data_IF_776056572523
#
_entry.id   IF_776056572523
#
_cell.length_a   1.000
_cell.length_b   1.000
_cell.length_c   1.000
_cell.angle_alpha   90.00
_cell.angle_beta   90.00
_cell.angle_gamma   90.00
#
_symmetry.space_group_name_H-M   'P 1'
#
loop_
_entity.id
_entity.type
_entity.pdbx_description
1 polymer ?
#
# COMPACT_ATOMS: atom_id res chain seq x y z
N UNK A 1 -34.53 26.52 22.44
CA UNK A 1 -34.41 25.53 21.28
C UNK A 1 -33.74 26.04 20.40
N UNK A 2 -31.91 26.03 20.54
CA UNK A 2 -31.16 26.50 19.20
C UNK A 2 -31.13 25.45 18.32
N UNK A 3 -32.26 25.95 16.88
CA UNK A 3 -32.34 24.74 15.93
C UNK A 3 -30.61 24.40 15.59
N UNK A 4 -30.77 23.34 15.00
CA UNK A 4 -29.48 22.22 14.56
C UNK A 4 -29.62 23.17 12.83
N UNK A 5 -28.61 23.81 12.76
CA UNK A 5 -28.90 24.71 10.95
C UNK A 5 -28.18 23.16 10.40
N UNK A 6 -28.65 22.67 9.73
CA UNK A 6 -28.12 21.56 8.88
C UNK A 6 -27.16 21.63 8.43
N UNK A 7 -26.35 21.03 8.27
CA UNK A 7 -24.56 20.80 7.57
C UNK A 7 -25.61 20.52 6.33
N UNK A 8 -24.71 21.53 5.34
CA UNK A 8 -25.15 21.21 3.72
C UNK A 8 -24.52 19.89 3.23
N UNK A 9 -24.78 18.87 3.32
CA UNK A 9 -24.53 17.42 2.45
C UNK A 9 -23.87 17.25 1.22
N UNK A 10 -24.31 18.35 0.67
CA UNK A 10 -23.78 18.87 -0.81
C UNK A 10 -22.31 19.10 -0.73
N UNK A 11 -21.68 19.16 0.01
CA UNK A 11 -20.44 20.33 0.21
C UNK A 11 -19.56 19.15 0.86
N UNK A 12 -20.09 17.88 1.18
CA UNK A 12 -19.29 16.61 1.51
C UNK A 12 -18.62 16.04 0.22
N UNK A 13 -17.40 15.69 0.50
CA UNK A 13 -15.88 15.43 -1.08
C UNK A 13 -17.22 13.78 -1.40
N UNK A 14 -17.61 13.72 -2.27
CA UNK A 14 -18.31 12.57 -2.80
C UNK A 14 -17.13 11.10 -2.71
N UNK A 15 -17.55 10.73 -1.62
CA UNK A 15 -16.47 9.31 -1.13
C UNK A 15 -16.84 8.35 -1.46
N UNK A 16 -16.67 7.76 -2.35
CA UNK A 16 -17.11 6.13 -3.44
C UNK A 16 -16.27 5.06 -2.06
N UNK A 17 -17.53 4.61 -1.48
CA UNK A 17 -16.83 2.92 -1.05
C UNK A 17 -17.15 2.38 -1.61
N UNK A 18 -16.69 1.12 -1.34
CA UNK A 18 -17.07 -0.49 -2.09
C UNK A 18 -16.83 -1.36 -1.12
N UNK A 19 -17.52 -2.56 -1.29
CA UNK A 19 -16.98 -3.81 -0.70
C UNK A 19 -16.14 -4.65 -2.15
N UNK A 20 -14.76 -5.01 -1.87
CA UNK A 20 -13.61 -5.24 -3.04
C UNK A 20 -13.02 -6.23 -2.13
N UNK A 21 -12.32 -7.44 -3.23
CA UNK A 21 -11.22 -8.39 -2.26
C UNK A 21 -9.77 -7.45 -3.22
N UNK A 22 -8.98 -7.28 -2.09
CA UNK A 22 -7.83 -6.61 -2.04
C UNK A 22 -6.47 -7.79 -1.75
N UNK A 23 -6.16 -7.69 -2.97
CA UNK A 23 -4.78 -8.65 -2.60
C UNK A 23 -3.08 -7.40 -2.55
N UNK A 24 -2.63 -8.13 -1.37
CA UNK A 24 -1.55 -7.39 -1.59
C UNK A 24 -0.42 -8.17 -1.54
N UNK A 25 0.40 -7.88 -2.41
CA UNK A 25 1.96 -8.88 -2.37
C UNK A 25 3.47 -7.41 -2.49
N UNK A 26 4.32 -8.39 -1.24
CA UNK A 26 5.93 -7.80 -1.29
C UNK A 26 6.65 -8.71 -1.48
N UNK A 27 7.78 -8.06 -2.21
CA UNK A 27 9.25 -9.08 -2.22
C UNK A 27 9.58 -9.10 -0.85
N UNK A 28 9.87 -10.30 -0.32
CA UNK A 28 10.56 -10.68 0.56
C UNK A 28 11.96 -10.13 0.76
N UNK A 29 12.71 -9.55 1.88
CA UNK A 29 13.77 -9.12 1.80
C UNK A 29 14.73 -8.36 0.77
N UNK A 30 13.32 -7.66 0.02
CA UNK A 30 14.30 -6.58 -0.82
C UNK A 30 14.95 -5.20 -0.24
N UNK A 31 14.67 -5.18 0.50
CA UNK A 31 15.82 -3.66 1.36
C UNK A 31 16.58 -4.45 1.72
N UNK A 32 17.43 -5.31 2.09
CA UNK A 32 18.28 -6.14 2.47
C UNK A 32 19.33 -6.71 1.06
N UNK A 33 18.63 -6.94 -0.15
CA UNK A 33 18.85 -7.50 -1.43
C UNK A 33 19.93 -6.16 -1.98
N UNK A 34 18.48 -5.07 -1.34
CA UNK A 34 18.80 -3.75 -2.50
C UNK A 34 20.04 -2.99 -1.74
N UNK A 35 20.31 -2.90 -0.79
CA UNK A 35 21.43 -2.96 0.64
C UNK A 35 22.94 -3.58 -0.25
N UNK A 36 22.11 -4.47 -0.93
CA UNK A 36 24.13 -5.66 -1.14
C UNK A 36 24.06 -5.31 -2.26
N UNK A 37 23.33 -5.42 -3.66
CA UNK A 37 23.31 -5.50 -4.68
C UNK A 37 21.91 -4.52 -5.54
N UNK A 38 22.22 -3.49 -5.58
CA UNK A 38 20.92 -2.62 -5.85
C UNK A 38 20.48 -3.31 -7.95
N UNK A 39 21.32 -3.20 -8.49
CA UNK A 39 21.43 -3.43 -9.93
C UNK A 39 20.74 -4.84 -10.08
N UNK A 40 21.05 -5.75 -9.69
CA UNK A 40 20.55 -7.11 -9.93
C UNK A 40 19.12 -7.19 -9.37
N UNK A 41 18.86 -6.75 -8.06
CA UNK A 41 17.69 -6.61 -7.38
C UNK A 41 16.86 -5.69 -7.67
N UNK A 42 16.93 -4.76 -8.90
CA UNK A 42 16.61 -4.35 -8.90
C UNK A 42 15.67 -5.14 -10.69
N UNK A 43 16.87 -5.54 -11.48
CA UNK A 43 16.70 -6.26 -12.72
C UNK A 43 15.76 -7.76 -12.41
N UNK A 44 15.81 -8.38 -11.31
CA UNK A 44 15.26 -9.69 -10.50
C UNK A 44 13.66 -9.05 -10.50
N UNK A 45 13.43 -7.97 -9.58
CA UNK A 45 11.92 -7.16 -9.66
C UNK A 45 10.58 -7.08 -10.84
N UNK A 46 11.70 -6.63 -11.83
CA UNK A 46 10.79 -5.90 -13.36
C UNK A 46 10.49 -7.37 -14.11
N UNK A 47 10.83 -8.20 -14.32
CA UNK A 47 10.31 -9.30 -14.85
C UNK A 47 9.01 -10.11 -13.90
N UNK A 48 9.43 -9.77 -12.30
CA UNK A 48 8.12 -10.22 -11.29
C UNK A 48 7.12 -9.47 -11.65
N UNK A 49 7.44 -8.02 -11.47
CA UNK A 49 5.99 -7.06 -11.74
C UNK A 49 5.21 -7.16 -12.74
N UNK A 50 5.70 -7.61 -13.66
CA UNK A 50 5.36 -7.64 -15.10
C UNK A 50 4.28 -8.95 -14.79
N UNK A 51 5.08 -9.71 -14.14
CA UNK A 51 4.26 -10.94 -13.92
C UNK A 51 2.63 -11.00 -12.86
N UNK A 52 3.32 -10.42 -11.96
CA UNK A 52 2.20 -10.09 -11.64
C UNK A 52 1.39 -9.09 -11.66
N UNK A 53 1.43 -8.36 -12.50
CA UNK A 53 0.26 -7.52 -13.64
C UNK A 53 -0.50 -8.28 -14.93
N UNK A 54 0.24 -8.76 -14.69
CA UNK A 54 -0.45 -9.94 -15.87
C UNK A 54 -1.68 -11.01 -15.35
N UNK A 55 -1.27 -11.54 -14.49
CA UNK A 55 -1.82 -12.51 -13.82
C UNK A 55 -3.74 -11.95 -12.90
N UNK A 56 -3.26 -10.56 -12.28
CA UNK A 56 -4.27 -9.68 -11.89
C UNK A 56 -5.25 -9.35 -12.89
N UNK A 57 -4.72 -9.00 -14.42
CA UNK A 57 -5.72 -8.57 -15.11
C UNK A 57 -6.41 -9.94 -15.93
N UNK A 58 -5.81 -10.78 -16.08
CA UNK A 58 -6.33 -12.52 -16.29
C UNK A 58 -7.33 -12.78 -15.89
N UNK A 59 -7.14 -12.32 -14.91
CA UNK A 59 -8.22 -12.48 -13.69
C UNK A 59 -9.57 -11.64 -13.15
N UNK A 60 -9.82 -10.67 -14.02
CA UNK A 60 -10.07 -9.67 -13.99
C UNK A 60 -10.45 -8.35 -12.79
N UNK A 61 -9.01 -8.73 -12.05
CA UNK A 61 -8.92 -7.37 -11.41
C UNK A 61 -7.88 -6.61 -12.00
N UNK A 62 -7.60 -5.42 -11.40
CA UNK A 62 -6.99 -4.29 -11.86
C UNK A 62 -5.99 -3.89 -10.53
N UNK A 63 -4.92 -3.12 -10.91
CA UNK A 63 -3.71 -2.75 -9.62
C UNK A 63 -4.18 -1.59 -9.70
N UNK A 64 -4.22 -1.58 -7.82
CA UNK A 64 -5.06 -0.38 -7.64
C UNK A 64 -3.34 0.85 -7.23
N UNK A 65 -2.04 0.05 -6.63
CA UNK A 65 -1.16 0.71 -6.29
C UNK A 65 -0.05 0.11 -6.35
N UNK A 66 1.11 0.69 -6.68
CA UNK A 66 2.56 -0.10 -7.06
C UNK A 66 3.29 1.18 -5.99
N UNK A 67 4.04 0.34 -5.11
CA UNK A 67 5.25 1.04 -3.79
C UNK A 67 6.39 0.39 -3.94
N UNK A 68 7.68 0.71 -4.08
CA UNK A 68 8.46 0.50 -4.63
C UNK A 68 8.38 -1.04 -4.73
N UNK A 69 8.95 -2.15 -4.49
CA UNK A 69 8.61 -3.69 -4.38
C UNK A 69 7.57 -4.35 -4.12
N UNK A 70 6.52 -3.50 -3.37
CA UNK A 70 4.91 -3.88 -3.40
C UNK A 70 3.46 -3.42 -4.10
N UNK A 71 2.90 -4.49 -3.96
CA UNK A 71 2.09 -4.36 -5.18
C UNK A 71 0.58 -4.20 -4.40
N UNK A 72 -0.79 -3.26 -4.11
CA UNK A 72 -1.98 -3.43 -3.73
C UNK A 72 -3.00 -3.71 -5.06
N UNK A 73 -3.48 -4.77 -4.95
CA UNK A 73 -4.77 -4.76 -6.53
C UNK A 73 -6.25 -5.71 -5.86
N UNK A 74 -6.94 -4.55 -6.71
CA UNK A 74 -8.27 -5.86 -6.12
C UNK A 74 -9.19 -6.12 -7.63
N UNK A 75 -9.64 -6.94 -6.89
CA UNK A 75 -10.78 -8.21 -7.48
C UNK A 75 -12.26 -7.70 -7.05
N UNK A 76 -13.39 -8.28 -8.67
CA UNK A 76 -14.52 -7.77 -8.13
C UNK A 76 -14.74 -9.17 -7.02
N UNK A 77 -14.34 -10.26 -7.36
CA UNK A 77 -14.49 -11.90 -7.08
C UNK A 77 -13.50 -12.26 -6.20
N UNK A 78 -14.22 -12.85 -5.03
CA UNK A 78 -13.52 -13.33 -4.13
C UNK A 78 -12.16 -14.41 -4.91
N UNK A 79 -12.87 -15.25 -5.56
CA UNK A 79 -12.23 -16.40 -6.01
C UNK A 79 -11.33 -16.44 -6.71
N UNK A 80 -11.62 -15.39 -7.88
CA UNK A 80 -10.46 -14.84 -8.48
C UNK A 80 -9.20 -13.69 -7.66
N UNK A 81 -9.74 -13.50 -6.75
CA UNK A 81 -8.52 -12.55 -5.88
C UNK A 81 -7.63 -14.03 -5.52
N UNK A 82 -8.13 -15.20 -4.94
CA UNK A 82 -7.31 -15.95 -4.36
C UNK A 82 -6.77 -16.74 -5.36
N UNK A 83 -7.19 -17.25 -6.74
CA UNK A 83 -6.83 -17.87 -7.68
C UNK A 83 -5.60 -17.13 -8.36
N UNK A 84 -5.94 -15.88 -8.65
CA UNK A 84 -4.12 -14.75 -8.86
C UNK A 84 -3.39 -14.86 -8.12
N UNK A 85 -3.74 -14.96 -6.76
CA UNK A 85 -2.49 -15.29 -5.80
C UNK A 85 -1.87 -16.65 -5.64
N UNK A 86 -3.13 -17.76 -5.99
CA UNK A 86 -1.98 -18.79 -6.30
C UNK A 86 -0.84 -18.89 -7.34
N UNK A 87 -1.55 -18.62 -8.81
CA UNK A 87 -1.15 -18.77 -9.60
C UNK A 87 0.33 -17.50 -10.11
N UNK A 88 0.34 -16.94 -8.64
CA UNK A 88 1.31 -15.55 -8.78
C UNK A 88 2.42 -16.71 -8.20
N UNK A 89 2.25 -17.34 -6.70
CA UNK A 89 3.10 -18.11 -6.37
C UNK A 89 3.49 -18.85 -6.46
N UNK A 90 3.14 -19.50 -7.73
CA UNK A 90 2.92 -21.16 -8.79
C UNK A 90 4.41 -20.61 -9.10
N UNK A 91 4.09 -19.68 -10.02
CA UNK A 91 4.81 -19.04 -11.26
C UNK A 91 6.14 -18.99 -10.37
N UNK A 92 6.43 -17.73 -9.26
CA UNK A 92 7.46 -17.18 -8.66
C UNK A 92 8.17 -18.33 -8.06
N UNK A 93 7.74 -18.96 -7.18
CA UNK A 93 8.18 -20.43 -6.70
C UNK A 93 8.69 -21.26 -7.27
N UNK A 94 8.30 -21.60 -8.40
CA UNK A 94 9.16 -22.44 -9.35
C UNK A 94 10.04 -22.08 -10.36
N UNK A 95 10.40 -20.46 -10.26
CA UNK A 95 11.24 -19.76 -10.91
C UNK A 95 12.49 -19.54 -10.40
N UNK A 96 13.96 -20.50 -10.62
CA UNK A 96 14.76 -20.42 -9.71
C UNK A 96 15.69 -18.98 -9.82
N UNK A 97 15.64 -18.71 -8.63
CA UNK A 97 16.29 -17.36 -8.18
C UNK A 97 15.26 -16.41 -7.84
N UNK A 98 14.42 -17.19 -8.25
CA UNK A 98 13.13 -15.61 -8.32
C UNK A 98 13.60 -14.60 -6.81
N UNK A 99 12.67 -13.80 -7.05
CA UNK A 99 12.47 -12.44 -5.48
C UNK A 99 11.38 -13.70 -5.48
N UNK A 100 11.58 -13.94 -3.96
CA UNK A 100 9.93 -14.63 -3.35
C UNK A 100 9.57 -13.27 -2.95
N UNK A 101 7.88 -13.65 -2.88
CA UNK A 101 6.88 -12.68 -2.34
C UNK A 101 6.24 -13.31 -1.10
N UNK A 102 6.05 -12.30 -0.53
CA UNK A 102 4.90 -12.87 0.60
C UNK A 102 3.14 -12.14 -0.34
N UNK A 103 1.70 -13.07 0.24
CA UNK A 103 0.68 -12.34 -0.66
C UNK A 103 -0.16 -12.44 0.74
N UNK A 104 -0.93 -11.40 1.08
CA UNK A 104 -2.24 -11.07 1.64
C UNK A 104 -3.53 -11.04 1.12
N UNK A 105 -4.34 -11.59 1.08
CA UNK A 105 -5.84 -11.82 0.87
C UNK A 105 -6.78 -10.92 1.55
N UNK A 106 -7.57 -10.16 1.59
CA UNK A 106 -8.53 -9.74 2.48
C UNK A 106 -10.44 -9.29 1.60
N UNK A 107 -11.39 -9.63 2.47
CA UNK A 107 -12.54 -8.57 1.09
C UNK A 107 -12.77 -7.81 2.20
N UNK A 108 -13.25 -6.73 1.85
CA UNK A 108 -13.22 -5.77 3.23
C UNK A 108 -13.48 -4.11 2.21
N UNK A 109 -14.32 -3.16 3.19
CA UNK A 109 -14.58 -1.86 2.53
C UNK A 109 -13.46 -1.06 2.43
N UNK A 110 -13.22 -0.43 1.01
CA UNK A 110 -12.45 0.97 0.63
C UNK A 110 -12.89 2.40 0.20
N UNK A 111 -12.30 3.06 0.41
CA UNK A 111 -12.22 4.14 0.09
C UNK A 111 -11.90 3.77 -1.30
N UNK A 112 -12.27 4.86 -2.62
CA UNK A 112 -11.50 4.89 -4.21
C UNK A 112 -11.27 6.16 -4.38
N UNK A 113 -9.92 6.73 -4.20
CA UNK A 113 -9.18 7.60 -4.77
C UNK A 113 -8.76 7.65 -6.09
N UNK A 114 -9.49 7.87 -7.25
CA UNK A 114 -8.62 8.23 -8.39
C UNK A 114 -8.47 6.44 -8.63
N UNK A 115 -7.02 6.06 -9.17
CA UNK A 115 -6.47 4.81 -9.10
C UNK A 115 -6.35 3.94 -7.74
N UNK A 116 -6.33 4.72 -6.41
CA UNK A 116 -5.85 3.90 -5.68
C UNK A 116 -7.10 3.53 -4.90
N UNK A 117 -6.77 3.22 -3.48
CA UNK A 117 -8.01 2.47 -2.68
C UNK A 117 -6.96 3.00 -1.06
N UNK A 118 -7.86 3.37 -0.51
CA UNK A 118 -7.62 3.33 0.77
C UNK A 118 -8.29 2.78 1.86
N UNK A 119 -8.15 3.14 3.02
CA UNK A 119 -9.18 2.33 4.09
C UNK A 119 -8.47 1.25 4.88
N UNK A 120 -8.86 0.73 5.76
CA UNK A 120 -8.75 -0.40 6.93
C UNK A 120 -8.66 -2.02 6.50
N UNK A 121 -9.45 -2.41 5.07
CA UNK A 121 -9.45 -3.33 4.06
C UNK A 121 -8.02 -3.24 3.39
N UNK A 122 -7.63 -2.39 3.17
CA UNK A 122 -6.08 -2.16 2.15
C UNK A 122 -5.48 -2.36 3.75
N UNK A 123 -5.11 -1.82 4.81
CA UNK A 123 -4.70 -2.31 5.63
C UNK A 123 -4.47 -3.24 6.00
N UNK A 124 -5.67 -4.31 6.31
CA UNK A 124 -5.10 -5.21 7.05
C UNK A 124 -5.35 -6.44 5.71
N UNK A 125 -5.12 -6.34 4.58
CA UNK A 125 -4.98 -7.24 2.89
C UNK A 125 -3.17 -7.23 3.36
N UNK A 126 -2.52 -5.92 3.56
CA UNK A 126 -1.41 -5.43 4.23
C UNK A 126 -0.29 -6.36 5.65
N UNK A 127 -0.99 -5.90 5.95
CA UNK A 127 -0.81 -7.05 7.45
C UNK A 127 -1.01 -8.51 7.27
N UNK A 128 -1.95 -8.87 6.82
CA UNK A 128 -1.90 -10.39 6.05
C UNK A 128 -1.05 -11.05 5.34
N UNK A 129 -0.23 -9.89 4.35
CA UNK A 129 0.86 -9.73 3.47
C UNK A 129 1.91 -10.22 4.21
N UNK A 130 2.16 -9.44 5.59
CA UNK A 130 3.53 -8.97 6.28
C UNK A 130 3.60 -10.28 7.42
N UNK A 131 2.65 -10.58 7.66
CA UNK A 131 2.62 -12.38 8.49
C UNK A 131 2.49 -13.24 8.02
N UNK A 132 2.43 -13.13 5.84
CA UNK A 132 2.64 -14.45 5.41
C UNK A 132 4.33 -15.59 5.51
N UNK A 133 4.38 -16.72 5.39
CA UNK A 133 6.02 -16.86 4.86
C UNK A 133 6.01 -16.59 3.32
N UNK A 134 7.49 -16.75 3.50
CA UNK A 134 8.13 -16.15 2.16
C UNK A 134 7.74 -17.31 1.34
N UNK A 135 7.19 -16.99 -0.11
CA UNK A 135 6.41 -17.90 -1.14
C UNK A 135 4.96 -18.25 -0.50
N UNK A 136 4.52 -17.73 0.80
CA UNK A 136 2.97 -18.06 0.99
C UNK A 136 1.97 -17.49 0.75
N UNK A 137 0.98 -17.78 1.32
CA UNK A 137 -0.32 -16.71 1.07
C UNK A 137 -1.22 -17.06 2.38
N UNK A 138 -1.36 -15.93 2.95
CA UNK A 138 -2.39 -15.77 3.92
C UNK A 138 -4.06 -14.93 3.69
N UNK A 139 -4.77 -15.28 3.92
CA UNK A 139 -6.21 -14.86 4.10
C UNK A 139 -7.01 -14.62 5.09
N UNK A 140 -7.99 -13.39 4.91
CA UNK A 140 -8.64 -13.46 6.37
C UNK A 140 -9.90 -14.63 6.15
N UNK A 141 -10.51 -14.64 7.19
CA UNK A 141 -11.53 -15.42 7.48
C UNK A 141 -12.70 -15.21 6.64
N UNK A 142 -13.10 -13.85 5.94
CA UNK A 142 -13.94 -13.85 5.30
C UNK A 142 -13.68 -14.98 3.68
N UNK A 143 -12.13 -14.40 3.41
CA UNK A 143 -12.19 -14.91 2.02
C UNK A 143 -11.77 -16.58 2.21
N UNK A 144 -11.39 -16.85 2.66
CA UNK A 144 -11.73 -18.29 3.41
C UNK A 144 -12.74 -19.00 2.86
N UNK A 145 -13.68 -18.10 3.84
CA UNK A 145 -15.49 -19.04 3.85
C UNK A 145 -15.63 -19.24 2.50
N UNK A 146 -15.64 -17.84 1.97
CA UNK A 146 -16.07 -17.51 0.46
C UNK A 146 -15.34 -18.54 -0.64
N UNK A 147 -14.13 -18.56 -0.63
CA UNK A 147 -13.19 -19.58 -1.87
C UNK A 147 -13.36 -20.68 -0.90
N UNK A 148 -13.58 -21.27 -0.22
CA UNK A 148 -13.70 -22.89 0.07
C UNK A 148 -14.49 -23.48 -0.87
N UNK A 149 -14.09 -24.56 -1.44
CA UNK A 149 -15.13 -25.33 -1.92
C UNK A 149 -15.11 -24.90 -3.19
N UNK A 150 -14.19 -23.77 -3.71
CA UNK A 150 -14.66 -23.20 -5.50
C UNK A 150 -12.93 -23.25 -5.99
N UNK A 151 -11.89 -23.65 -5.28
CA UNK A 151 -10.59 -23.58 -5.50
C UNK A 151 -10.19 -24.88 -5.31
N UNK A 152 -9.49 -25.67 -5.64
CA UNK A 152 -8.10 -26.64 -5.64
C UNK A 152 -6.94 -26.06 -4.51
N UNK A 153 -7.67 -25.71 -3.35
CA UNK A 153 -6.68 -25.28 -2.48
C UNK A 153 -7.40 -25.64 -0.85
N UNK A 154 -6.46 -25.70 -0.10
CA UNK A 154 -7.13 -25.76 1.19
C UNK A 154 -6.93 -24.80 1.88
N UNK A 155 -7.55 -24.57 2.85
CA UNK A 155 -8.05 -23.59 3.82
C UNK A 155 -7.67 -23.85 5.48
N UNK A 156 -5.83 -23.13 5.39
CA UNK A 156 -5.61 -24.01 7.05
C UNK A 156 -5.84 -22.70 7.97
N UNK A 157 -6.66 -23.32 8.66
CA UNK A 157 -6.95 -21.99 10.09
C UNK A 157 -5.65 -21.70 10.77
N UNK A 158 -4.78 -20.73 11.10
CA UNK A 158 -4.14 -20.82 11.81
C UNK A 158 -4.29 -19.74 13.27
N UNK A 159 -5.06 -19.85 13.27
CA UNK A 159 -5.75 -19.05 14.40
C UNK A 159 -5.99 -17.78 14.86
N UNK A 160 -6.48 -17.16 15.59
CA UNK A 160 -7.04 -15.63 15.79
C UNK A 160 -5.50 -14.61 16.20
N UNK A 161 -4.92 -13.70 15.23
CA UNK A 161 -4.32 -12.90 15.62
C UNK A 161 -4.73 -11.32 15.75
N UNK A 162 -4.29 -10.72 16.16
CA UNK A 162 -4.24 -9.05 16.48
C UNK A 162 -2.85 -8.16 15.85
N UNK A 163 -3.45 -8.08 14.52
CA UNK A 163 -1.97 -7.43 13.59
C UNK A 163 -1.80 -6.45 14.61
N UNK A 164 -0.84 -5.39 14.58
CA UNK A 164 -0.37 -4.33 14.83
C UNK A 164 -1.55 -3.17 14.44
N UNK A 165 -2.23 -2.28 14.99
CA UNK A 165 -2.96 -1.43 14.75
C UNK A 165 -4.01 -1.26 14.05
N UNK A 166 -4.45 -2.76 14.16
CA UNK A 166 -6.00 -3.13 14.50
C UNK A 166 -6.33 -3.27 16.09
N UNK A 167 -7.56 -2.70 16.32
CA UNK A 167 -7.90 -3.28 17.62
C UNK A 167 -9.51 -4.55 17.61
N UNK A 168 -9.48 -5.12 16.47
CA UNK A 168 -10.16 -6.74 16.11
C UNK A 168 -8.90 -7.49 16.11
N UNK A 169 -9.29 -8.68 16.77
CA UNK A 169 -8.47 -9.70 16.51
C UNK A 169 -9.39 -10.70 15.12
N UNK A 170 -8.29 -10.71 14.17
CA UNK A 170 -8.78 -11.17 12.91
C UNK A 170 -8.36 -12.44 12.97
N UNK A 171 -9.15 -13.57 12.59
CA UNK A 171 -8.59 -15.11 12.08
C UNK A 171 -7.90 -15.41 10.88
N UNK A 172 -7.08 -15.79 11.29
CA UNK A 172 -5.96 -15.75 9.90
C UNK A 172 -6.14 -17.37 9.33
N UNK A 173 -5.94 -17.41 7.71
CA UNK A 173 -5.98 -18.87 6.98
C UNK A 173 -4.85 -18.58 6.08
N UNK A 174 -4.50 -19.81 6.56
CA UNK A 174 -2.96 -20.27 4.90
C UNK A 174 -3.96 -20.81 3.74
N UNK A 175 -3.35 -20.77 2.69
CA UNK A 175 -3.65 -20.97 1.70
C UNK A 175 -2.50 -22.30 1.00
N UNK A 176 -3.38 -23.27 1.21
CA UNK A 176 -2.20 -24.48 0.94
C UNK A 176 -2.67 -25.15 -0.51
N UNK A 177 -1.90 -24.56 -1.56
CA UNK A 177 -1.86 -25.50 -2.83
C UNK A 177 -0.79 -25.82 -3.34
N UNK A 178 -0.57 -26.53 -4.41
CA UNK A 178 1.06 -26.94 -4.76
C UNK A 178 1.29 -25.91 -5.51
N UNK A 179 2.63 -25.87 -5.07
CA UNK A 179 3.82 -24.48 -5.69
C UNK A 179 3.54 -23.46 -4.32
N UNK A 180 2.43 -23.14 -3.45
CA UNK A 180 2.26 -22.45 -2.35
C UNK A 180 3.05 -22.72 -1.34
N UNK A 181 3.93 -22.22 -1.17
CA UNK A 181 5.03 -22.67 0.00
C UNK A 181 3.88 -22.70 1.72
N UNK A 182 3.56 -23.46 2.13
CA UNK A 182 2.98 -23.48 3.48
C UNK A 182 3.89 -22.99 4.57
N UNK A 183 2.91 -23.15 6.26
CA UNK A 183 3.81 -22.41 6.87
C UNK A 183 4.54 -23.61 7.53
N UNK A 184 5.92 -23.22 7.80
CA UNK A 184 7.22 -24.22 8.38
C UNK A 184 6.02 -25.08 10.11
N UNK A 185 5.44 -23.67 10.75
CA UNK A 185 5.28 -24.01 12.01
C UNK A 185 3.94 -23.64 12.27
N UNK A 186 2.89 -24.19 12.97
CA UNK A 186 1.64 -23.17 13.64
C UNK A 186 2.04 -22.70 14.68
N UNK A 187 3.14 -22.20 14.98
CA UNK A 187 4.07 -21.37 16.32
C UNK A 187 4.53 -20.49 15.91
N UNK A 188 4.68 -20.51 14.37
CA UNK A 188 5.78 -19.17 13.92
C UNK A 188 4.98 -17.97 13.34
N UNK A 189 3.32 -18.18 13.04
CA UNK A 189 2.82 -16.98 12.84
C UNK A 189 2.26 -16.32 14.45
N UNK A 190 2.81 -16.63 15.61
CA UNK A 190 2.58 -15.98 16.45
C UNK A 190 3.60 -14.53 15.94
N UNK A 191 2.38 -13.57 16.31
CA UNK A 191 2.99 -12.29 16.08
C UNK A 191 4.45 -11.39 16.17
N UNK A 192 5.44 -12.03 15.09
CA UNK A 192 6.42 -10.87 15.17
C UNK A 192 6.33 -9.86 15.93
N UNK A 193 6.77 -9.31 16.99
CA UNK A 193 6.46 -8.23 17.90
C UNK A 193 8.11 -7.99 17.90
N UNK A 194 7.90 -7.82 15.96
CA UNK A 194 9.02 -6.76 16.13
C UNK A 194 8.83 -5.14 15.61
N UNK A 195 9.46 -4.74 15.85
CA UNK A 195 9.49 -2.72 16.20
C UNK A 195 8.53 -2.38 15.04
N UNK A 196 7.51 -1.47 14.80
CA UNK A 196 6.89 -1.10 13.76
C UNK A 196 8.39 -0.53 12.97
N UNK A 197 8.11 -1.27 11.82
CA UNK A 197 8.65 -0.38 10.50
C UNK A 197 7.32 0.40 10.55
N UNK A 198 7.61 1.63 10.12
CA UNK A 198 6.22 2.51 9.86
C UNK A 198 5.98 2.27 8.66
N UNK A 199 4.84 2.48 8.80
CA UNK A 199 4.26 1.54 7.61
C UNK A 199 4.15 3.23 6.16
N UNK A 200 5.04 3.60 5.71
CA UNK A 200 5.72 5.13 5.29
C UNK A 200 4.55 5.12 3.99
N UNK A 201 3.49 4.91 4.47
CA UNK A 201 2.42 6.04 3.58
C UNK A 201 2.00 7.39 3.93
N UNK A 202 3.08 7.78 5.08
CA UNK A 202 3.12 9.09 5.33
C UNK A 202 4.42 9.89 4.65
N UNK A 203 5.53 8.47 4.60
CA UNK A 203 6.72 9.47 4.12
C UNK A 203 7.54 10.05 2.85
N UNK A 204 6.03 9.45 1.80
CA UNK A 204 6.17 9.99 0.45
C UNK A 204 5.42 11.08 0.65
N UNK A 205 4.24 11.39 1.25
CA UNK A 205 4.06 13.03 1.47
C UNK A 205 5.01 13.71 2.12
N UNK A 206 5.93 13.08 3.05
CA UNK A 206 6.58 13.55 3.70
C UNK A 206 8.06 14.42 3.04
N UNK A 207 8.14 13.26 2.08
CA UNK A 207 9.36 13.59 0.67
C UNK A 207 8.66 14.21 -0.09
N UNK A 208 7.63 13.92 -0.60
CA UNK A 208 6.57 15.24 -1.53
C UNK A 208 7.25 16.47 -0.83
N UNK A 209 6.64 16.51 0.17
CA UNK A 209 6.57 17.62 0.73
C UNK A 209 8.06 18.70 0.89
N UNK A 210 8.74 17.76 1.50
CA UNK A 210 10.63 18.02 1.90
C UNK A 210 11.06 18.33 0.51
N UNK A 211 10.78 17.53 -1.07
CA UNK A 211 10.94 18.30 -2.44
C UNK A 211 10.70 19.33 -2.36
N UNK A 212 8.96 19.81 -2.56
CA UNK A 212 8.93 20.81 -2.56
C UNK A 212 9.39 22.20 -2.00
N UNK A 213 9.60 21.84 -0.43
CA UNK A 213 10.31 22.86 0.33
C UNK A 213 11.85 23.10 -0.50
N UNK A 214 12.52 22.54 -0.68
CA UNK A 214 14.00 22.04 -1.22
C UNK A 214 13.46 23.30 -3.08
N UNK A 215 12.78 22.75 -3.64
CA UNK A 215 12.45 23.56 -4.73
C UNK A 215 11.90 24.95 -4.29
N UNK A 216 11.01 25.25 -3.59
CA UNK A 216 10.33 26.49 -2.81
C UNK A 216 11.43 27.44 -2.77
N UNK A 217 12.56 27.25 -1.45
CA UNK A 217 14.22 27.37 -1.58
C UNK A 217 14.93 28.27 -2.34
N UNK A 218 14.77 26.76 -3.01
CA UNK A 218 16.14 26.99 -4.52
C UNK A 218 15.61 28.46 -5.13
N UNK A 219 14.26 28.46 -5.77
CA UNK A 219 13.27 29.35 -6.31
C UNK A 219 13.66 30.56 -5.49
N UNK A 220 13.48 30.91 -4.13
CA UNK A 220 12.97 31.91 -3.47
C UNK A 220 14.97 32.74 -3.30
N UNK A 221 16.34 31.35 -3.38
CA UNK A 221 17.66 32.15 -3.33
C UNK A 221 17.80 32.67 -4.54
N UNK A 222 17.45 31.83 -5.78
CA UNK A 222 17.50 32.60 -7.03
C UNK A 222 16.82 34.33 -7.27
N UNK A 223 15.96 34.33 -6.69
CA UNK A 223 15.05 35.27 -6.91
C UNK A 223 15.72 36.67 -6.21
N UNK A 224 16.11 36.17 -4.67
CA UNK A 224 17.00 36.91 -3.92
C UNK A 224 18.35 37.58 -5.07
N UNK A 225 18.91 36.63 -5.37
CA UNK A 225 20.44 36.71 -5.98
C UNK A 225 19.90 38.10 -7.21
N UNK A 226 19.22 37.69 -7.80
CA UNK A 226 18.28 38.39 -8.72
C UNK A 226 18.69 40.09 -8.39
N UNK A 227 17.48 39.77 -7.35
CA UNK A 227 17.07 41.40 -7.09
C UNK A 227 18.38 41.77 -6.41
N UNK A 228 19.35 41.24 -5.86
CA UNK A 228 20.74 41.58 -5.15
C UNK A 228 21.51 42.10 -6.40
N UNK A 229 21.30 41.63 -7.62
CA UNK A 229 22.45 42.25 -8.64
C UNK A 229 21.83 43.13 -9.79
N UNK A 230 20.75 43.52 -9.38
CA UNK A 230 19.50 44.60 -10.37
C UNK A 230 19.61 45.84 -9.98
N UNK A 231 19.56 45.45 -8.56
CA UNK A 231 19.46 47.34 -7.84
C UNK A 231 17.79 47.31 -7.13
N UNK A 232 18.20 47.98 -6.50
CA UNK A 232 16.16 48.38 -5.72
C UNK A 232 15.35 48.78 -6.50
N UNK A 233 14.98 47.71 -7.19
CA UNK A 233 13.66 47.91 -8.63
C UNK A 233 11.99 47.89 -8.17
N UNK A 234 11.12 47.96 -8.13
CA UNK A 234 9.63 47.66 -7.82
C UNK A 234 9.89 45.90 -6.70
N UNK A 235 8.89 46.20 -5.53
CA UNK A 235 9.58 45.33 -4.87
C UNK A 235 8.48 43.79 -5.29
N UNK A 236 8.70 43.73 -6.62
CA UNK A 236 7.58 42.47 -6.78
C UNK A 236 8.19 40.94 -6.61
N UNK A 237 9.70 40.86 -6.10
CA UNK A 237 9.83 39.61 -5.50
C UNK A 237 9.64 39.61 -4.07
N UNK A 238 9.37 40.55 -3.09
CA UNK A 238 8.92 40.15 -2.63
C UNK A 238 7.00 39.58 -2.09
N UNK A 239 6.38 40.00 -3.35
CA UNK A 239 5.15 39.52 -3.55
C UNK A 239 5.46 37.81 -3.88
N UNK A 240 6.39 38.01 -4.34
CA UNK A 240 6.66 35.95 -5.21
C UNK A 240 6.85 35.22 -4.27
N UNK A 241 7.56 35.75 -2.63
CA UNK A 241 8.36 35.30 -1.78
C UNK A 241 7.29 34.94 -1.07
N UNK A 242 6.13 36.06 -0.49
CA UNK A 242 5.29 36.29 0.06
C UNK A 242 4.20 34.82 -0.58
N UNK A 243 4.07 34.97 -1.93
CA UNK A 243 2.61 33.79 -2.31
C UNK A 243 3.48 32.73 -2.06
N UNK A 244 4.91 32.31 -2.39
CA UNK A 244 5.40 30.82 -2.24
C UNK A 244 5.12 30.63 -0.79
N UNK A 245 5.74 31.61 0.49
CA UNK A 245 5.16 31.07 1.60
C UNK A 245 3.80 30.78 2.20
N UNK A 246 3.04 31.82 1.23
CA UNK A 246 1.52 31.27 1.75
C UNK A 246 1.15 29.68 1.59
N UNK A 247 1.74 29.65 0.21
CA UNK A 247 1.05 27.94 -0.11
C UNK A 247 1.69 27.59 0.33
N UNK A 248 2.76 27.22 0.83
CA UNK A 248 3.41 26.22 1.71
C UNK A 248 2.47 26.38 3.41
N UNK A 249 2.63 27.25 3.62
CA UNK A 249 1.63 27.36 4.93
C UNK A 249 0.36 26.64 4.60
N UNK A 250 -0.47 26.35 3.54
CA UNK A 250 -1.30 25.82 3.26
C UNK A 250 -1.37 24.53 2.88
N UNK A 251 -0.62 23.98 2.30
CA UNK A 251 0.14 22.69 2.38
C UNK A 251 0.20 22.27 3.50
N UNK A 252 1.00 22.69 4.35
CA UNK A 252 1.38 22.23 5.52
C UNK A 252 0.04 22.10 6.57
N UNK A 253 -1.09 22.84 6.42
CA UNK A 253 -2.25 22.92 7.05
C UNK A 253 -2.85 21.40 6.66
N UNK A 254 -3.10 21.38 5.42
CA UNK A 254 -4.00 20.50 4.82
C UNK A 254 -3.38 18.82 5.33
N UNK A 255 -1.75 18.82 5.34
CA UNK A 255 -1.24 18.02 5.52
C UNK A 255 -1.51 17.11 7.40
N UNK A 256 -1.42 18.56 8.30
CA UNK A 256 -1.88 18.79 9.64
C UNK A 256 -3.02 17.89 10.14
N UNK A 257 -4.53 18.39 9.02
CA UNK A 257 -5.67 18.19 9.35
C UNK A 257 -5.83 16.75 9.03
N UNK A 258 -5.13 16.57 8.14
CA UNK A 258 -5.26 15.15 7.53
C UNK A 258 -5.39 14.11 8.63
N UNK A 259 -4.14 14.43 9.87
CA UNK A 259 -3.98 13.67 10.87
C UNK A 259 -4.79 13.69 12.36
N UNK A 260 -5.92 14.22 12.01
CA UNK A 260 -7.24 14.48 13.12
C UNK A 260 -7.93 13.65 12.57
#
# INVERSE_FOLDING_TARGET
MRGLQGVDVSQLPDIKRKLTTILSADAANYSGRMARDEVNTVQALRPRAXXXXXFTIARGGRIANTSGDGLIAEFPSVVEGVAAAVTIQQTLNDTADALPFRIGVHLGDVIVEGSDLLGDGVNLAARLQENANVGGILVSRQVADYARGRLVAEFRPLGPATPKNLIEEVELFAVLAEGVKAPDDLASVAPRIDRPQSVHLNDDARIKFRKSCQRAGLATAVLVVIDLTNGPGPGWPALVVAAIAVSLVFKWRNLRDSQR
#
